data_IF_466828362042
#
_entry.id   IF_466828362042
#
_cell.length_a   1.000
_cell.length_b   1.000
_cell.length_c   1.000
_cell.angle_alpha   90.00
_cell.angle_beta   90.00
_cell.angle_gamma   90.00
#
_symmetry.space_group_name_H-M   'P 1'
#
loop_
_entity.id
_entity.type
_entity.pdbx_description
1 polymer ?
#
# COMPACT_ATOMS: atom_id res chain seq x y z
N UNK A 1 -45.87 30.51 39.60
CA UNK A 1 -44.29 29.98 38.26
C UNK A 1 -43.80 29.02 38.49
N UNK A 2 -43.61 28.12 39.60
CA UNK A 2 -43.09 26.83 39.29
C UNK A 2 -43.61 26.13 38.32
N UNK A 3 -45.09 25.49 38.58
CA UNK A 3 -46.64 25.09 37.85
C UNK A 3 -45.90 25.19 36.64
N UNK A 4 -46.23 26.55 36.20
CA UNK A 4 -46.36 27.37 34.92
C UNK A 4 -44.90 26.58 34.23
N UNK A 5 -43.93 26.91 35.25
CA UNK A 5 -42.51 26.48 34.78
C UNK A 5 -42.53 25.27 34.12
N UNK A 6 -43.29 24.07 34.87
CA UNK A 6 -43.11 22.13 35.18
C UNK A 6 -44.08 22.15 33.52
N UNK A 7 -45.41 22.99 33.81
CA UNK A 7 -46.31 22.58 32.50
C UNK A 7 -45.48 22.84 31.11
N UNK A 8 -44.69 23.90 31.18
CA UNK A 8 -43.96 24.34 29.79
C UNK A 8 -43.13 23.13 29.59
N UNK A 9 -42.30 22.58 30.20
CA UNK A 9 -41.31 21.77 30.73
C UNK A 9 -41.55 20.56 30.18
N UNK A 10 -42.75 20.03 30.54
CA UNK A 10 -43.36 18.60 31.06
C UNK A 10 -44.12 18.35 29.47
N UNK A 11 -44.91 19.42 29.03
CA UNK A 11 -46.21 19.09 27.97
C UNK A 11 -45.67 20.28 26.91
N UNK A 12 -45.81 21.60 26.99
CA UNK A 12 -45.41 22.09 25.98
C UNK A 12 -44.13 21.76 25.05
N UNK A 13 -42.75 21.93 25.93
CA UNK A 13 -41.67 20.91 25.26
C UNK A 13 -41.00 20.23 25.24
N UNK A 14 -42.04 19.22 25.30
CA UNK A 14 -41.85 17.65 26.01
C UNK A 14 -41.31 17.16 24.94
N UNK A 15 -41.67 17.39 23.87
CA UNK A 15 -40.59 16.74 22.37
C UNK A 15 -39.42 16.84 22.24
N UNK A 16 -38.98 18.43 22.45
CA UNK A 16 -37.76 19.09 22.50
C UNK A 16 -37.22 18.47 23.70
N UNK A 17 -37.53 18.25 25.00
CA UNK A 17 -36.80 17.45 26.07
C UNK A 17 -36.52 15.75 25.58
N UNK A 18 -37.37 15.87 25.44
CA UNK A 18 -37.43 13.97 24.91
C UNK A 18 -36.50 13.74 24.03
N UNK A 19 -36.67 14.60 23.10
CA UNK A 19 -35.24 14.09 21.78
C UNK A 19 -33.91 14.24 22.18
N UNK A 20 -33.50 15.58 23.37
CA UNK A 20 -32.38 15.40 23.75
C UNK A 20 -31.72 14.67 24.68
N UNK A 21 -33.01 14.19 25.76
CA UNK A 21 -33.02 12.92 26.36
C UNK A 21 -32.53 11.96 25.89
N UNK A 22 -33.12 11.57 24.81
CA UNK A 22 -32.86 10.26 23.65
C UNK A 22 -31.74 10.62 23.28
N UNK A 23 -31.30 11.96 22.29
CA UNK A 23 -29.75 11.81 21.63
C UNK A 23 -28.92 11.80 22.49
N UNK A 24 -28.71 11.80 23.82
CA UNK A 24 -27.76 12.05 24.80
C UNK A 24 -27.55 10.64 25.56
N UNK A 25 -28.48 9.80 25.37
CA UNK A 25 -28.40 8.34 26.16
C UNK A 25 -27.95 7.45 24.47
N UNK A 26 -28.23 7.44 23.58
CA UNK A 26 -28.41 6.81 22.54
C UNK A 26 -27.05 7.46 22.03
N UNK A 27 -25.64 6.04 21.97
CA UNK A 27 -24.55 6.07 21.40
C UNK A 27 -24.34 5.59 20.03
N UNK A 28 -24.17 6.35 18.94
CA UNK A 28 -23.77 5.67 17.33
C UNK A 28 -22.70 4.75 17.02
N UNK A 29 -22.18 3.45 17.41
CA UNK A 29 -21.31 2.71 17.06
C UNK A 29 -21.07 1.98 15.89
N UNK A 30 -20.17 2.58 14.77
CA UNK A 30 -19.85 1.44 13.62
C UNK A 30 -18.79 0.67 13.55
N UNK A 31 -19.46 -0.14 13.53
CA UNK A 31 -18.24 -1.58 13.24
C UNK A 31 -18.16 -1.63 11.85
N UNK A 32 -16.50 -1.79 12.23
CA UNK A 32 -15.39 -2.03 10.62
C UNK A 32 -16.16 -2.86 10.12
N UNK A 33 -16.28 -3.33 8.77
CA UNK A 33 -16.48 -4.96 7.89
C UNK A 33 -15.39 -5.64 8.15
N UNK A 34 -15.40 -6.76 7.56
CA UNK A 34 -13.99 -7.58 7.30
C UNK A 34 -13.62 -7.18 5.96
N UNK A 35 -12.24 -7.01 5.76
CA UNK A 35 -11.47 -6.84 4.72
C UNK A 35 -11.36 -7.84 3.73
N UNK A 36 -12.01 -8.17 2.61
CA UNK A 36 -11.98 -8.87 1.33
C UNK A 36 -10.40 -9.26 1.56
N UNK A 37 -10.65 -11.02 1.38
CA UNK A 37 -9.38 -11.57 1.10
C UNK A 37 -8.44 -11.72 -0.19
N UNK A 38 -7.20 -11.51 -0.44
CA UNK A 38 -6.67 -11.43 -1.59
C UNK A 38 -5.82 -12.54 -2.15
N UNK A 39 -6.34 -12.92 -2.80
CA UNK A 39 -5.99 -14.47 -3.48
C UNK A 39 -4.60 -14.38 -4.69
N UNK A 40 -3.62 -15.87 -4.91
CA UNK A 40 -3.25 -15.39 -6.37
C UNK A 40 -4.21 -16.23 -7.55
N UNK A 41 -3.37 -16.44 -8.20
CA UNK A 41 -4.35 -17.55 -9.52
C UNK A 41 -5.06 -18.74 -9.53
N UNK A 42 -3.94 -19.37 -7.64
CA UNK A 42 -3.78 -20.76 -7.94
C UNK A 42 -5.09 -20.74 -6.50
N UNK A 43 -5.76 -19.82 -6.36
CA UNK A 43 -6.16 -19.64 -4.30
C UNK A 43 -5.84 -19.72 -3.10
N UNK A 44 -4.04 -19.25 -3.85
CA UNK A 44 -3.48 -19.28 -2.29
C UNK A 44 -3.82 -18.23 -1.69
N UNK A 45 -3.80 -17.81 -0.71
CA UNK A 45 -4.23 -16.82 0.18
C UNK A 45 -2.69 -15.60 0.47
N UNK A 46 -3.16 -14.64 -0.45
CA UNK A 46 -1.71 -13.46 -0.39
C UNK A 46 -2.09 -12.36 0.77
N UNK A 47 -2.92 -11.84 1.25
CA UNK A 47 -3.60 -11.32 2.47
C UNK A 47 -5.07 -11.53 2.80
N UNK A 48 -4.93 -11.88 4.05
CA UNK A 48 -5.81 -12.43 4.84
C UNK A 48 -6.45 -11.03 6.14
N UNK A 49 -7.20 -11.59 7.35
CA UNK A 49 -6.85 -10.60 8.51
C UNK A 49 -7.02 -11.63 9.29
N UNK A 50 -6.25 -11.30 10.35
CA UNK A 50 -5.97 -12.03 11.73
C UNK A 50 -6.56 -11.13 12.54
N UNK A 51 -7.24 -11.68 13.65
CA UNK A 51 -7.76 -11.68 14.93
C UNK A 51 -6.96 -11.35 15.92
N UNK A 52 -6.37 -10.30 16.36
CA UNK A 52 -5.29 -9.90 17.09
C UNK A 52 -5.57 -9.47 18.47
N UNK A 53 -5.46 -9.43 20.02
CA UNK A 53 -5.82 -8.69 20.50
C UNK A 53 -4.95 -7.47 20.87
N UNK A 54 -5.34 -6.52 20.82
CA UNK A 54 -4.46 -4.99 21.29
C UNK A 54 -4.82 -4.02 22.68
N UNK A 55 -3.62 -3.78 23.80
CA UNK A 55 -4.27 -2.87 24.29
C UNK A 55 -4.11 -1.74 23.68
N UNK A 56 -5.67 -1.16 23.82
CA UNK A 56 -5.90 0.59 23.66
C UNK A 56 -5.78 1.32 24.70
N UNK A 57 -5.30 2.53 24.55
CA UNK A 57 -5.60 3.72 25.72
C UNK A 57 -6.69 4.83 24.94
N UNK A 58 -8.01 4.69 25.77
CA UNK A 58 -8.89 5.90 25.31
C UNK A 58 -8.16 7.10 25.82
N UNK A 59 -7.68 8.22 25.13
CA UNK A 59 -7.26 9.14 25.55
C UNK A 59 -7.83 10.53 25.99
N UNK A 60 -8.86 10.32 25.75
CA UNK A 60 -10.37 11.54 26.54
C UNK A 60 -10.55 10.63 27.74
N UNK A 61 -10.78 9.62 27.58
CA UNK A 61 -11.18 9.04 29.43
C UNK A 61 -10.03 8.74 30.30
N UNK A 62 -8.73 8.45 29.86
CA UNK A 62 -7.06 8.45 30.88
C UNK A 62 -7.09 9.46 31.24
N UNK A 63 -7.08 9.32 32.51
CA UNK A 63 -6.39 10.72 33.38
C UNK A 63 -5.26 10.79 33.21
N UNK A 64 -4.68 9.93 33.41
CA UNK A 64 -2.86 9.56 33.75
C UNK A 64 -2.59 8.40 32.95
N UNK A 65 -1.55 8.38 31.63
CA UNK A 65 -1.48 7.97 30.70
C UNK A 65 0.00 7.95 31.10
N UNK A 66 0.70 8.05 31.82
CA UNK A 66 1.86 7.29 32.83
C UNK A 66 1.43 6.56 33.35
N UNK A 67 0.58 6.50 34.63
CA UNK A 67 0.20 5.91 35.35
C UNK A 67 -0.49 4.11 34.47
N UNK A 68 -1.08 4.69 33.82
CA UNK A 68 -1.38 3.29 32.73
C UNK A 68 -0.31 2.68 32.37
N UNK A 69 0.44 3.36 31.86
CA UNK A 69 1.48 2.72 31.08
C UNK A 69 2.65 1.57 31.75
N UNK A 70 3.03 2.53 33.04
CA UNK A 70 3.45 2.03 34.37
C UNK A 70 2.95 0.46 34.41
N UNK A 71 1.52 0.35 35.23
CA UNK A 71 1.12 -0.43 35.34
C UNK A 71 1.25 -1.33 34.42
N UNK A 72 0.41 -1.27 33.19
CA UNK A 72 0.85 -2.37 31.94
C UNK A 72 2.68 -3.06 31.65
N UNK A 73 3.57 -2.00 31.77
CA UNK A 73 4.70 -2.49 31.76
C UNK A 73 5.02 -3.70 32.93
N UNK A 74 4.34 -3.26 34.92
CA UNK A 74 4.33 -4.31 35.16
C UNK A 74 3.74 -5.98 35.27
N UNK A 75 2.72 -5.79 34.59
CA UNK A 75 1.95 -6.86 34.12
C UNK A 75 2.85 -7.84 32.97
N UNK A 76 2.97 -6.91 31.53
CA UNK A 76 3.50 -7.40 30.60
C UNK A 76 5.21 -6.54 30.19
N UNK A 77 5.64 -7.53 29.27
CA UNK A 77 6.62 -6.87 28.58
C UNK A 77 6.04 -6.05 27.28
N UNK A 78 6.77 -4.35 28.26
CA UNK A 78 6.18 -3.84 27.30
C UNK A 78 7.69 -3.12 26.86
N UNK A 79 8.13 -2.73 25.43
CA UNK A 79 9.09 -2.45 24.90
C UNK A 79 9.08 -0.91 25.24
N UNK A 80 10.63 -0.10 25.62
CA UNK A 80 10.63 1.22 24.94
C UNK A 80 10.03 1.84 23.70
N UNK A 81 10.09 0.61 22.94
CA UNK A 81 9.65 1.31 21.51
C UNK A 81 8.49 1.49 20.98
N UNK A 82 8.03 0.58 21.94
CA UNK A 82 6.47 0.57 21.61
C UNK A 82 5.94 1.27 22.23
N UNK A 83 6.52 1.96 23.66
CA UNK A 83 5.96 3.06 24.64
C UNK A 83 6.66 4.81 23.71
N UNK A 84 7.86 4.59 23.13
CA UNK A 84 7.59 5.83 22.17
C UNK A 84 6.66 6.38 21.05
N UNK A 85 6.49 4.62 20.03
CA UNK A 85 5.82 4.66 19.06
C UNK A 85 4.52 5.24 19.57
N UNK A 86 3.48 4.80 20.52
CA UNK A 86 2.81 4.81 21.03
C UNK A 86 2.15 6.49 21.38
N UNK A 87 3.37 7.28 21.60
CA UNK A 87 3.94 8.66 22.22
C UNK A 87 3.55 9.88 20.59
N UNK A 88 4.06 8.94 19.59
CA UNK A 88 4.19 9.56 18.07
C UNK A 88 2.90 9.61 17.74
N UNK A 89 2.14 8.41 17.61
CA UNK A 89 0.73 8.19 17.57
C UNK A 89 -0.10 9.11 17.55
N UNK A 90 0.00 9.45 19.20
CA UNK A 90 -0.89 10.05 19.61
C UNK A 90 -0.42 12.00 19.24
N UNK A 91 0.67 11.88 19.07
CA UNK A 91 0.38 13.29 18.54
C UNK A 91 -0.14 13.47 16.57
N UNK A 92 0.22 12.59 16.23
CA UNK A 92 0.50 12.55 15.01
C UNK A 92 -0.83 12.30 14.52
N UNK A 93 -2.03 11.56 15.42
CA UNK A 93 -3.32 10.98 14.87
C UNK A 93 -4.32 11.25 16.36
N UNK A 94 -4.09 12.84 16.59
CA UNK A 94 -4.84 13.32 17.72
C UNK A 94 -6.29 13.23 17.46
N UNK A 95 -6.42 13.08 16.11
CA UNK A 95 -8.47 12.85 15.90
C UNK A 95 -9.01 11.75 16.56
N UNK A 96 -7.85 10.30 16.84
CA UNK A 96 -8.42 9.58 16.77
C UNK A 96 -8.99 9.19 18.98
N UNK A 97 -10.37 8.62 19.13
CA UNK A 97 -10.11 8.69 20.55
C UNK A 97 -9.07 7.52 21.36
N UNK A 98 -9.20 6.52 20.53
CA UNK A 98 -8.37 5.66 21.11
C UNK A 98 -7.40 5.46 20.29
N UNK A 99 -6.35 4.89 20.69
CA UNK A 99 -4.27 4.82 19.95
C UNK A 99 -4.18 3.34 20.76
N UNK A 100 -3.93 2.44 20.42
CA UNK A 100 -2.78 0.72 20.27
C UNK A 100 -1.65 1.35 21.13
N UNK A 101 -1.49 0.62 22.55
CA UNK A 101 -0.50 0.96 23.09
C UNK A 101 0.46 -0.66 22.82
N UNK A 102 0.15 -1.48 22.40
CA UNK A 102 0.81 -2.85 21.92
C UNK A 102 -0.44 -3.34 21.39
N UNK A 103 0.04 -4.30 20.12
CA UNK A 103 -1.16 -5.70 19.68
C UNK A 103 -0.01 -6.80 19.43
N UNK A 104 -0.84 -7.75 19.25
CA UNK A 104 -0.40 -9.13 19.27
C UNK A 104 -0.37 -9.86 20.50
N UNK A 105 -1.02 -9.22 21.28
CA UNK A 105 -1.18 -9.81 22.71
C UNK A 105 -1.18 -11.50 22.66
N UNK A 106 -0.96 -11.71 23.67
CA UNK A 106 -1.05 -13.62 24.15
C UNK A 106 -2.29 -13.40 24.76
N UNK A 107 -2.64 -14.97 24.80
CA UNK A 107 -4.25 -14.89 25.94
C UNK A 107 -3.83 -14.83 27.21
N UNK A 108 -2.31 -15.09 27.77
CA UNK A 108 -2.06 -14.48 29.45
C UNK A 108 -1.74 -12.96 29.12
N UNK A 109 -1.61 -12.32 28.55
CA UNK A 109 -1.11 -10.96 28.55
C UNK A 109 -2.37 -10.26 28.54
N UNK A 110 -3.36 -10.74 27.46
CA UNK A 110 -5.12 -10.31 28.02
C UNK A 110 -5.63 -10.39 29.08
N UNK A 111 -5.46 -12.18 29.80
CA UNK A 111 -6.12 -12.08 30.82
C UNK A 111 -5.11 -11.59 31.70
N UNK A 112 -3.71 -11.13 32.15
CA UNK A 112 -3.20 -10.22 33.14
C UNK A 112 -3.65 -8.54 32.83
N UNK A 113 -3.79 -7.82 31.40
CA UNK A 113 -4.41 -7.11 31.13
C UNK A 113 -5.73 -6.39 32.05
N UNK A 114 -6.78 -7.51 31.50
CA UNK A 114 -8.32 -7.36 31.95
C UNK A 114 -8.17 -7.86 33.62
N UNK A 115 -6.78 -7.97 34.15
CA UNK A 115 -7.63 -8.45 35.84
C UNK A 115 -6.92 -6.79 36.21
N UNK A 116 -6.43 -6.03 35.42
CA UNK A 116 -5.95 -4.64 36.42
C UNK A 116 -7.11 -3.56 35.63
N UNK A 117 -7.84 -3.43 34.37
CA UNK A 117 -8.79 -2.91 33.48
C UNK A 117 -9.42 -1.79 34.59
N UNK A 118 -10.09 -2.27 35.43
CA UNK A 118 -10.78 -1.90 36.17
C UNK A 118 -10.30 -0.86 37.22
N UNK A 119 -9.25 -0.69 37.06
CA UNK A 119 -8.03 0.34 38.44
C UNK A 119 -7.87 1.75 37.23
N UNK A 120 -8.34 1.55 35.66
CA UNK A 120 -8.05 2.76 35.01
C UNK A 120 -9.06 2.85 33.96
N UNK A 121 -9.34 4.45 33.77
CA UNK A 121 -10.13 4.78 32.72
C UNK A 121 -9.73 5.07 31.90
N UNK A 122 -9.90 4.60 30.92
CA UNK A 122 -9.60 4.94 29.17
C UNK A 122 -8.65 3.55 28.68
N UNK A 123 -7.68 3.07 29.62
CA UNK A 123 -7.20 1.00 29.51
C UNK A 123 -8.83 -0.02 28.94
N UNK A 124 -8.52 -0.01 27.80
CA UNK A 124 -9.20 -1.52 27.11
C UNK A 124 -8.53 -2.60 26.50
N UNK A 125 -8.85 -3.47 26.42
CA UNK A 125 -8.22 -4.77 25.10
C UNK A 125 -9.33 -5.21 24.38
N UNK A 126 -9.08 -4.54 23.39
CA UNK A 126 -9.83 -5.24 21.87
C UNK A 126 -9.39 -6.26 20.90
N UNK A 127 -10.51 -6.80 20.26
CA UNK A 127 -10.05 -7.96 19.63
C UNK A 127 -10.09 -6.95 18.16
N UNK A 128 -8.91 -6.80 17.66
CA UNK A 128 -9.29 -6.24 15.92
C UNK A 128 -9.13 -6.85 15.03
N UNK A 129 -9.57 -7.00 13.96
CA UNK A 129 -8.87 -8.03 12.34
C UNK A 129 -8.37 -6.88 11.86
N UNK A 130 -6.63 -7.32 11.57
CA UNK A 130 -5.69 -6.00 11.31
C UNK A 130 -5.07 -7.48 9.88
N UNK A 131 -4.73 -6.68 8.66
CA UNK A 131 -4.52 -7.22 7.98
C UNK A 131 -3.37 -8.12 8.05
N UNK A 132 -2.90 -9.42 7.30
CA UNK A 132 -2.07 -9.98 7.48
C UNK A 132 -1.62 -10.40 5.96
N UNK A 133 -0.30 -10.43 5.92
CA UNK A 133 0.11 -10.75 4.46
C UNK A 133 0.90 -11.67 4.63
N UNK A 134 1.09 -13.13 4.67
CA UNK A 134 1.57 -14.46 4.68
C UNK A 134 3.00 -14.62 3.99
N UNK A 135 2.98 -13.64 2.71
CA UNK A 135 4.32 -14.10 2.20
C UNK A 135 5.38 -12.77 2.42
N UNK A 136 4.86 -11.89 3.58
CA UNK A 136 5.44 -10.63 3.87
C UNK A 136 6.15 -10.10 3.10
N UNK A 137 7.84 -9.67 2.54
CA UNK A 137 8.46 -8.69 1.94
C UNK A 137 8.41 -9.55 0.12
N UNK A 138 8.04 -10.89 0.36
CA UNK A 138 7.80 -11.32 -0.79
C UNK A 138 6.55 -10.82 -2.26
N UNK A 139 5.76 -9.96 -1.58
CA UNK A 139 4.32 -9.45 -1.82
C UNK A 139 3.82 -8.26 -1.82
N UNK A 140 4.91 -7.56 -1.08
CA UNK A 140 4.50 -5.94 -0.64
C UNK A 140 4.58 -5.16 -1.93
N UNK A 141 5.09 -5.06 -3.02
CA UNK A 141 5.04 -4.08 -3.75
C UNK A 141 3.80 -4.39 -4.97
N UNK A 142 3.56 -5.58 -4.74
CA UNK A 142 2.40 -5.47 -5.74
C UNK A 142 0.74 -5.39 -4.43
N UNK A 143 0.97 -5.85 -3.55
CA UNK A 143 -0.28 -6.06 -2.46
C UNK A 143 -0.10 -4.38 -1.93
N UNK A 144 1.48 -4.04 -1.47
CA UNK A 144 0.88 -2.29 -0.89
C UNK A 144 0.66 -3.42 0.83
N UNK A 145 0.74 -2.27 1.13
CA UNK A 145 -0.11 -2.34 2.60
C UNK A 145 -1.37 -1.71 3.34
N UNK A 146 -1.87 -1.96 4.12
CA UNK A 146 -3.15 -1.18 4.81
C UNK A 146 -2.19 -0.02 6.18
N UNK A 147 -2.74 1.19 5.85
CA UNK A 147 -2.28 1.63 7.45
C UNK A 147 -2.92 2.83 7.57
N UNK A 148 -2.86 3.24 8.76
CA UNK A 148 -3.45 4.42 9.80
C UNK A 148 -3.75 5.45 8.84
N UNK A 149 -5.53 5.85 8.95
CA UNK A 149 -5.74 6.83 7.91
C UNK A 149 -5.19 8.35 8.42
N UNK A 150 -4.65 9.42 8.10
CA UNK A 150 -4.15 10.64 8.13
C UNK A 150 -4.51 11.53 8.17
N UNK A 151 -4.38 12.57 8.21
CA UNK A 151 -4.86 14.20 7.95
C UNK A 151 -5.22 14.18 6.41
N UNK A 152 -4.27 14.00 5.62
CA UNK A 152 -4.49 13.64 4.21
C UNK A 152 -5.71 13.04 3.45
N UNK A 153 -5.33 11.79 4.04
CA UNK A 153 -6.60 11.06 4.12
C UNK A 153 -8.19 11.58 4.17
N UNK A 154 -7.98 11.66 4.96
CA UNK A 154 -9.68 12.18 5.70
C UNK A 154 -9.88 13.70 4.57
N UNK A 155 -9.08 14.12 3.99
CA UNK A 155 -9.83 15.18 2.69
C UNK A 155 -10.46 14.80 1.58
N UNK A 156 -9.87 13.71 1.30
CA UNK A 156 -10.64 12.81 0.08
C UNK A 156 -11.57 11.42 0.36
N UNK A 157 -11.34 11.04 1.77
CA UNK A 157 -12.29 9.97 2.02
C UNK A 157 -13.53 10.51 2.53
N UNK A 158 -14.55 9.52 2.60
CA UNK A 158 -16.32 9.28 2.83
C UNK A 158 -16.24 9.15 4.39
N UNK A 159 -16.05 10.51 4.81
CA UNK A 159 -16.16 10.03 6.29
C UNK A 159 -17.65 9.81 7.04
N UNK A 160 -18.57 9.52 6.15
CA UNK A 160 -19.30 8.15 6.59
C UNK A 160 -19.57 6.98 6.70
N UNK A 161 -18.54 6.81 5.48
CA UNK A 161 -18.15 5.23 5.42
C UNK A 161 -16.92 4.69 6.13
N UNK A 162 -15.93 5.77 6.48
CA UNK A 162 -15.41 5.33 7.43
C UNK A 162 -14.78 5.86 8.73
N UNK A 163 -16.31 5.74 8.87
CA UNK A 163 -16.83 6.65 10.63
C UNK A 163 -15.88 5.57 11.86
N UNK A 164 -15.32 5.75 12.22
CA UNK A 164 -14.57 4.43 13.31
C UNK A 164 -13.69 3.71 12.67
N UNK A 165 -13.26 3.44 11.64
CA UNK A 165 -12.22 3.05 10.52
C UNK A 165 -11.12 3.47 10.90
N UNK A 166 -9.68 2.80 11.35
CA UNK A 166 -8.50 3.44 11.37
C UNK A 166 -7.37 3.03 10.72
N UNK A 167 -7.95 2.63 9.37
CA UNK A 167 -7.40 1.57 8.43
C UNK A 167 -7.66 1.88 7.11
N UNK A 168 -6.48 1.93 6.39
CA UNK A 168 -6.83 2.12 4.79
C UNK A 168 -5.81 1.76 4.20
N UNK A 169 -6.34 1.72 2.84
CA UNK A 169 -4.86 0.87 1.89
C UNK A 169 -4.51 1.68 1.29
N UNK A 170 -3.01 2.26 1.80
CA UNK A 170 -1.95 2.80 1.17
C UNK A 170 -1.28 3.01 0.00
N UNK A 171 -1.50 1.82 -0.52
CA UNK A 171 -0.50 1.33 -1.62
C UNK A 171 -0.80 0.30 -2.19
N UNK A 172 -0.23 -0.29 -3.42
CA UNK A 172 -0.51 -1.28 -4.33
C UNK A 172 -2.37 -1.68 -4.36
N UNK A 173 -2.34 -2.83 -5.13
CA UNK A 173 -3.66 -3.84 -5.13
C UNK A 173 -4.65 -3.24 -4.07
N UNK A 174 -4.07 -2.72 -2.18
CA UNK A 174 -5.47 -2.48 -1.37
C UNK A 174 -5.56 -1.01 -1.49
N UNK A 175 -4.66 -0.30 -2.09
CA UNK A 175 -5.10 0.77 -2.52
C UNK A 175 -6.25 1.27 -3.81
N UNK A 176 -5.58 0.37 -4.54
CA UNK A 176 -6.64 0.44 -5.83
C UNK A 176 -7.34 -0.20 -5.68
N UNK A 177 -7.93 -1.38 -4.84
CA UNK A 177 -9.06 -1.71 -5.20
C UNK A 177 -9.83 -1.60 -3.89
N UNK A 178 -9.49 -0.67 -2.99
CA UNK A 178 -9.87 -0.05 -0.91
C UNK A 178 -11.56 -0.32 -1.42
N UNK A 179 -12.09 0.18 -2.13
CA UNK A 179 -14.00 0.08 -2.42
C UNK A 179 -14.31 -1.28 -2.61
N UNK A 180 -13.89 -2.37 -3.05
CA UNK A 180 -13.99 -3.70 -3.29
C UNK A 180 -13.49 -4.29 -1.99
N UNK A 181 -12.26 -3.80 -1.45
CA UNK A 181 -11.88 -4.64 -0.50
C UNK A 181 -12.45 -3.98 1.17
N UNK A 182 -13.04 -2.84 1.57
CA UNK A 182 -13.15 -2.46 2.60
C UNK A 182 -14.26 -2.98 2.71
N UNK A 183 -15.63 -3.08 1.89
CA UNK A 183 -17.30 -3.45 1.51
C UNK A 183 -17.79 -2.40 2.96
N UNK A 184 -19.10 -2.86 3.60
CA UNK A 184 -19.65 -1.86 4.25
C UNK A 184 -19.96 -1.94 5.73
N UNK A 185 -19.68 -0.73 6.48
CA UNK A 185 -19.60 -0.77 7.92
C UNK A 185 -21.26 -1.14 8.35
N UNK A 186 -20.97 -2.17 9.80
CA UNK A 186 -22.34 -1.81 10.34
C UNK A 186 -22.23 -0.80 11.17
N UNK A 187 -23.14 -0.97 11.88
CA UNK A 187 -23.68 -0.16 13.07
C UNK A 187 -24.43 -0.78 14.46
N UNK A 188 -24.20 -0.16 15.74
CA UNK A 188 -24.72 -0.25 16.94
C UNK A 188 -25.21 0.95 17.01
N UNK A 189 -26.47 1.07 18.10
CA UNK A 189 -27.09 1.79 18.21
C UNK A 189 -27.04 1.09 19.48
N UNK A 190 -26.24 1.74 20.92
CA UNK A 190 -26.45 1.35 22.02
C UNK A 190 -27.03 2.31 23.03
N UNK A 191 -27.32 2.35 23.83
CA UNK A 191 -27.87 2.84 25.51
C UNK A 191 -26.86 3.29 26.06
N UNK A 192 -26.46 4.58 26.20
CA UNK A 192 -25.47 5.00 27.41
C UNK A 192 -26.11 5.55 28.81
N UNK A 193 -25.42 5.32 29.79
CA UNK A 193 -25.50 5.85 31.18
C UNK A 193 -24.93 7.61 30.84
N UNK A 194 -25.89 8.42 32.09
CA UNK A 194 -24.99 9.67 32.06
C UNK A 194 -23.07 9.39 32.32
N UNK A 195 -22.30 8.41 32.70
CA UNK A 195 -21.33 8.20 32.45
C UNK A 195 -20.46 7.53 31.77
N UNK A 196 -21.53 7.67 30.33
CA UNK A 196 -20.95 7.17 29.00
C UNK A 196 -21.06 5.24 29.24
N UNK A 197 -21.07 4.90 29.85
CA UNK A 197 -20.94 3.05 30.01
C UNK A 197 -22.33 2.64 28.90
N UNK A 198 -22.45 1.41 28.61
CA UNK A 198 -22.99 1.19 27.95
C UNK A 198 -24.01 -0.12 28.31
N UNK A 199 -25.60 0.28 28.54
CA UNK A 199 -26.21 0.02 29.20
C UNK A 199 -26.85 -1.30 28.57
N UNK A 200 -27.50 -1.72 26.79
CA UNK A 200 -27.88 -2.05 26.51
C UNK A 200 -27.73 -2.38 24.84
N UNK A 201 -27.63 -2.76 23.77
CA UNK A 201 -27.66 -2.78 22.31
C UNK A 201 -29.03 -2.33 22.33
N UNK A 202 -29.45 -1.26 21.07
CA UNK A 202 -30.99 -0.82 20.85
C UNK A 202 -31.29 -1.58 19.50
N UNK A 203 -30.23 -1.23 18.72
CA UNK A 203 -30.84 -1.96 17.30
C UNK A 203 -29.29 -1.61 16.56
N UNK A 204 -29.23 -2.98 15.82
CA UNK A 204 -27.41 -3.73 15.03
C UNK A 204 -27.79 -3.73 13.53
N UNK A 205 -27.44 -2.87 13.11
CA UNK A 205 -26.98 -3.34 11.52
C UNK A 205 -25.87 -3.86 11.31
N UNK A 206 -25.65 -5.13 10.74
CA UNK A 206 -24.30 -6.03 10.55
C UNK A 206 -23.45 -5.36 8.96
N UNK A 207 -22.04 -5.51 9.81
CA UNK A 207 -21.20 -5.16 8.31
C UNK A 207 -21.35 -6.23 7.25
N UNK A 208 -21.06 -5.89 5.83
CA UNK A 208 -21.28 -6.39 5.12
C UNK A 208 -19.35 -6.47 4.78
N UNK A 209 -18.83 -7.72 4.84
CA UNK A 209 -17.63 -7.99 4.74
C UNK A 209 -17.11 -7.43 3.05
N UNK A 210 -16.13 -6.68 2.83
CA UNK A 210 -15.66 -6.87 1.20
C UNK A 210 -15.84 -7.75 0.51
N UNK A 211 -15.16 -7.12 -0.61
CA UNK A 211 -15.38 -8.46 -2.14
C UNK A 211 -13.90 -9.30 -1.56
N UNK A 212 -13.69 -10.65 -1.80
CA UNK A 212 -12.40 -11.60 -2.32
C UNK A 212 -11.95 -11.21 -3.33
N UNK A 213 -10.72 -10.98 -3.74
CA UNK A 213 -9.87 -10.20 -5.08
C UNK A 213 -9.06 -11.65 -5.49
N UNK A 214 -8.97 -12.46 -6.71
CA UNK A 214 -8.20 -13.02 -7.01
C UNK A 214 -7.16 -11.95 -7.97
N UNK A 215 -5.87 -11.89 -7.94
CA UNK A 215 -4.67 -11.72 -8.46
C UNK A 215 -4.28 -12.70 -9.79
N UNK A 216 -3.90 -11.72 -10.81
CA UNK A 216 -3.45 -13.11 -12.23
C UNK A 216 -1.91 -13.34 -11.40
N UNK A 217 -0.93 -12.73 -10.20
CA UNK A 217 -0.34 -13.50 -9.63
C UNK A 217 0.02 -14.82 -9.60
N UNK A 218 1.23 -15.46 -9.56
CA UNK A 218 1.58 -17.30 -9.74
C UNK A 218 2.46 -16.61 -8.26
N UNK A 219 1.94 -17.17 -6.85
CA UNK A 219 3.42 -16.84 -5.61
C UNK A 219 4.33 -17.76 -5.55
N UNK A 220 4.45 -18.95 -6.07
CA UNK A 220 5.22 -19.88 -6.43
C UNK A 220 6.68 -19.33 -7.59
N UNK A 221 5.82 -18.51 -8.35
CA UNK A 221 6.92 -17.77 -9.28
C UNK A 221 7.38 -16.61 -9.33
N UNK A 222 6.29 -16.60 -8.02
CA UNK A 222 6.94 -14.54 -7.77
C UNK A 222 7.75 -14.85 -6.66
N UNK A 223 7.32 -16.09 -5.53
CA UNK A 223 8.64 -16.28 -4.40
C UNK A 223 10.17 -16.77 -5.62
N UNK A 224 10.16 -17.60 -6.78
CA UNK A 224 11.12 -17.63 -7.50
C UNK A 224 12.25 -16.84 -7.96
N UNK A 225 11.01 -15.82 -8.63
CA UNK A 225 11.72 -14.14 -8.71
C UNK A 225 12.64 -13.68 -8.27
N UNK A 226 11.91 -13.02 -6.90
CA UNK A 226 12.31 -12.70 -5.29
C UNK A 226 13.46 -13.20 -5.08
N UNK A 227 13.57 -14.97 -5.05
CA UNK A 227 14.67 -15.54 -4.52
C UNK A 227 16.18 -14.70 -5.50
N UNK A 228 15.90 -15.24 -6.12
CA UNK A 228 16.99 -15.06 -7.27
C UNK A 228 17.47 -13.57 -7.93
N UNK A 229 16.72 -12.50 -7.21
CA UNK A 229 16.72 -11.01 -7.41
C UNK A 229 17.48 -10.94 -5.51
N UNK A 230 17.54 -11.46 -4.87
CA UNK A 230 17.63 -10.85 -3.77
C UNK A 230 19.29 -10.21 -3.37
N UNK A 231 20.12 -10.44 -4.25
CA UNK A 231 21.57 -9.97 -4.03
C UNK A 231 21.30 -8.77 -5.10
N UNK A 232 20.46 -8.42 -5.54
CA UNK A 232 20.09 -6.75 -6.68
C UNK A 232 19.23 -5.81 -6.02
N UNK A 233 19.71 -4.82 -6.72
CA UNK A 233 18.48 -3.49 -6.65
C UNK A 233 18.23 -3.59 -8.05
N UNK A 234 16.81 -3.92 -7.94
CA UNK A 234 16.04 -4.46 -9.34
C UNK A 234 14.83 -4.60 -9.31
N UNK A 235 14.41 -4.70 -10.68
CA UNK A 235 13.02 -5.73 -11.05
C UNK A 235 12.70 -6.32 -11.85
N UNK A 236 11.86 -7.38 -11.71
CA UNK A 236 11.94 -8.56 -12.69
C UNK A 236 10.05 -8.52 -12.77
N UNK A 237 9.54 -8.67 -14.14
CA UNK A 237 7.79 -9.01 -14.49
C UNK A 237 8.45 -9.94 -15.46
N UNK A 238 7.25 -11.20 -14.85
CA UNK A 238 6.93 -11.87 -15.72
C UNK A 238 5.54 -11.88 -16.31
N UNK A 239 5.13 -11.85 -17.37
CA UNK A 239 3.64 -11.42 -18.07
C UNK A 239 3.81 -12.37 -19.21
N UNK A 240 2.03 -12.91 -19.40
CA UNK A 240 1.69 -13.45 -20.18
C UNK A 240 1.78 -13.20 -21.43
N UNK A 241 2.22 -12.89 -22.73
CA UNK A 241 2.02 -12.08 -23.83
C UNK A 241 1.07 -12.33 -24.41
N UNK A 242 0.16 -13.15 -24.18
CA UNK A 242 -1.21 -13.56 -24.86
C UNK A 242 -2.01 -12.56 -24.60
N UNK A 243 -2.56 -12.41 -23.23
CA UNK A 243 -3.63 -11.36 -22.89
C UNK A 243 -2.96 -10.54 -21.66
N UNK A 244 -1.78 -10.46 -21.63
CA UNK A 244 -1.32 -9.21 -20.37
C UNK A 244 -1.17 -9.50 -19.10
N UNK A 245 -1.58 -10.55 -19.01
CA UNK A 245 -1.44 -10.96 -17.28
C UNK A 245 -0.32 -10.69 -16.67
N UNK A 246 -0.10 -10.17 -15.71
CA UNK A 246 1.12 -10.30 -14.59
C UNK A 246 0.67 -11.64 -13.88
N UNK A 247 2.04 -12.15 -14.56
CA UNK A 247 2.07 -13.30 -13.79
C UNK A 247 3.48 -13.48 -12.40
N UNK A 248 3.70 -12.80 -12.25
CA UNK A 248 5.21 -12.63 -11.21
C UNK A 248 5.62 -11.13 -11.48
N UNK A 249 5.94 -10.11 -10.06
CA UNK A 249 6.48 -8.57 -10.53
C UNK A 249 7.35 -8.49 -8.91
N UNK A 250 8.54 -8.34 -9.15
CA UNK A 250 9.85 -8.19 -8.00
C UNK A 250 9.96 -6.46 -8.25
N UNK A 251 10.32 -6.03 -7.04
CA UNK A 251 11.09 -5.19 -6.89
C UNK A 251 11.76 -5.00 -5.57
N UNK A 252 12.89 -5.05 -6.00
CA UNK A 252 14.02 -4.85 -4.76
C UNK A 252 14.82 -4.02 -4.83
N UNK A 253 15.25 -3.48 -2.88
CA UNK A 253 15.61 -4.30 -2.20
C UNK A 253 13.46 -4.04 -1.48
N UNK A 254 12.97 -5.07 -0.81
CA UNK A 254 11.57 -4.81 -0.55
C UNK A 254 11.73 -5.09 0.85
N UNK A 255 10.61 -4.91 1.81
CA UNK A 255 10.18 -5.20 3.45
C UNK A 255 8.95 -5.92 3.76
N UNK A 256 9.22 -6.30 4.74
CA UNK A 256 8.07 -6.63 5.38
C UNK A 256 6.62 -6.09 6.02
N UNK A 257 5.29 -5.69 4.72
CA UNK A 257 3.97 -5.03 5.32
C UNK A 257 3.62 -5.11 6.41
N UNK A 258 3.82 -6.11 7.02
CA UNK A 258 3.48 -6.71 8.38
C UNK A 258 3.85 -5.48 9.24
N UNK A 259 5.32 -5.41 8.99
CA UNK A 259 5.86 -5.07 10.43
C UNK A 259 5.73 -3.14 9.89
N UNK A 260 5.05 -2.35 9.41
CA UNK A 260 4.38 -1.16 9.32
C UNK A 260 3.18 -1.46 10.20
N UNK A 261 2.12 -2.31 10.35
CA UNK A 261 1.07 -2.48 10.73
C UNK A 261 1.20 -2.61 12.94
N UNK A 262 2.29 -3.73 12.84
CA UNK A 262 2.28 -4.67 13.98
C UNK A 262 3.24 -3.56 14.48
N UNK A 263 4.68 -3.13 13.99
CA UNK A 263 5.35 -2.19 14.49
C UNK A 263 5.07 -0.82 14.93
N UNK A 264 4.19 -0.23 13.97
CA UNK A 264 3.80 1.07 14.03
C UNK A 264 4.93 1.66 12.81
N UNK A 265 5.40 1.19 11.82
CA UNK A 265 6.31 1.86 11.00
C UNK A 265 7.46 0.97 10.72
N UNK A 266 8.32 1.39 9.69
CA UNK A 266 9.23 0.86 9.76
C UNK A 266 10.84 1.61 10.61
N UNK A 267 11.97 0.43 10.73
CA UNK A 267 12.67 1.50 11.53
C UNK A 267 13.77 2.47 10.50
N UNK A 268 13.61 3.35 10.68
CA UNK A 268 14.52 4.57 9.67
C UNK A 268 15.29 4.36 9.80
N UNK A 269 16.57 3.89 10.35
CA UNK A 269 17.64 3.36 10.51
C UNK A 269 18.29 2.33 9.40
N UNK A 270 16.72 0.79 9.47
CA UNK A 270 17.17 -0.18 8.83
C UNK A 270 16.87 0.51 7.37
N UNK A 271 15.71 1.64 7.46
CA UNK A 271 15.32 1.70 6.19
C UNK A 271 16.82 2.43 5.50
N UNK A 272 17.22 3.48 5.78
CA UNK A 272 18.44 4.14 5.40
C UNK A 272 19.47 3.22 5.04
N UNK A 273 20.05 1.92 5.38
CA UNK A 273 20.91 0.80 4.72
C UNK A 273 20.05 0.61 3.81
N UNK A 274 18.75 0.26 3.15
CA UNK A 274 18.68 -0.46 2.10
C UNK A 274 18.16 0.52 1.31
N UNK A 275 18.82 0.44 -0.63
CA UNK A 275 18.26 1.41 -1.04
C UNK A 275 16.99 1.59 -1.61
N UNK A 276 15.92 2.61 -0.76
CA UNK A 276 15.26 2.86 -0.97
C UNK A 276 13.49 1.82 -1.38
N UNK A 277 13.55 1.27 -0.18
CA UNK A 277 12.64 -0.74 -0.37
C UNK A 277 11.37 -0.08 -0.39
N UNK A 278 10.71 1.09 -0.44
CA UNK A 278 9.64 1.36 -0.36
C UNK A 278 9.37 2.36 -2.07
N UNK A 279 10.07 2.10 -2.53
CA UNK A 279 9.78 2.43 -4.07
C UNK A 279 9.87 1.73 -4.84
N UNK A 280 8.61 1.54 -5.86
CA UNK A 280 8.80 0.12 -6.49
C UNK A 280 8.82 0.38 -8.23
N UNK A 281 10.32 -0.23 -8.30
CA UNK A 281 11.42 -0.03 -9.25
C UNK A 281 10.31 -0.89 -10.82
N UNK A 282 9.03 -1.76 -10.37
CA UNK A 282 9.16 -2.51 -11.21
C UNK A 282 8.12 -1.29 -12.54
N UNK A 283 7.24 -0.19 -11.40
CA UNK A 283 6.33 0.67 -11.91
C UNK A 283 6.89 2.16 -11.81
N UNK A 284 7.50 2.71 -11.17
CA UNK A 284 8.12 4.03 -11.11
C UNK A 284 9.71 3.88 -11.25
N UNK A 285 10.05 2.97 -11.73
CA UNK A 285 11.81 3.27 -12.12
C UNK A 285 11.44 3.30 -13.16
N UNK A 286 12.79 4.39 -14.03
CA UNK A 286 12.56 5.29 -15.06
C UNK A 286 14.13 4.42 -15.29
N UNK A 287 14.36 3.75 -16.42
CA UNK A 287 15.49 2.87 -17.08
C UNK A 287 16.16 3.22 -18.36
N UNK A 288 17.01 3.56 -18.29
CA UNK A 288 17.31 3.37 -20.26
C UNK A 288 17.74 2.47 -20.52
N UNK A 289 16.64 1.99 -21.65
CA UNK A 289 16.09 0.69 -21.90
C UNK A 289 17.28 -0.10 -22.98
N UNK A 290 18.58 0.75 -23.30
CA UNK A 290 19.52 -0.01 -23.65
C UNK A 290 19.83 -0.33 -25.25
N UNK A 291 20.09 -1.91 -25.53
CA UNK A 291 19.96 -2.18 -26.45
C UNK A 291 18.31 -3.13 -26.90
N UNK A 292 17.39 -3.13 -25.80
CA UNK A 292 16.11 -3.56 -26.10
C UNK A 292 15.36 -2.90 -27.21
N UNK A 293 15.66 -1.44 -27.26
CA UNK A 293 14.85 -0.85 -28.27
C UNK A 293 15.23 -0.87 -29.69
N UNK A 294 16.78 -1.49 -30.18
CA UNK A 294 17.06 -1.73 -31.25
C UNK A 294 16.31 -2.49 -32.42
N UNK A 295 15.72 -3.54 -31.90
CA UNK A 295 14.54 -4.36 -32.85
C UNK A 295 13.46 -3.26 -33.43
N UNK A 296 13.02 -2.19 -32.45
CA UNK A 296 12.00 -1.15 -33.03
C UNK A 296 12.70 -0.01 -33.77
N UNK A 297 13.80 0.09 -33.19
CA UNK A 297 14.65 1.44 -34.38
C UNK A 297 14.86 0.32 -35.41
N UNK A 298 15.15 -0.65 -35.85
CA UNK A 298 15.41 -1.54 -36.94
C UNK A 298 13.48 -0.87 -37.69
N UNK A 299 12.79 -1.70 -37.47
CA UNK A 299 11.73 -1.98 -37.57
C UNK A 299 11.04 -0.01 -38.38
N UNK A 300 11.36 0.40 -37.92
CA UNK A 300 10.59 1.97 -37.79
C UNK A 300 11.89 1.78 -39.33
N UNK A 301 13.03 2.05 -39.46
CA UNK A 301 13.96 2.43 -40.10
C UNK A 301 13.48 1.24 -41.58
N UNK A 302 13.17 0.38 -41.93
CA UNK A 302 12.65 -0.29 -42.55
C UNK A 302 11.49 0.28 -43.37
N UNK A 303 10.22 0.23 -42.27
CA UNK A 303 9.07 0.81 -42.68
C UNK A 303 9.54 2.32 -43.19
N UNK A 304 10.01 2.66 -42.95
CA UNK A 304 10.25 4.01 -43.58
C UNK A 304 11.35 4.62 -45.32
N UNK A 305 11.52 3.24 -45.18
CA UNK A 305 12.47 2.81 -46.31
C UNK A 305 14.14 3.35 -46.49
N UNK A 306 14.46 3.15 -45.40
CA UNK A 306 15.85 3.98 -44.35
C UNK A 306 16.82 3.10 -45.04
N UNK A 307 16.25 1.85 -44.88
CA UNK A 307 17.88 0.70 -44.77
C UNK A 307 16.79 -0.29 -45.60
N UNK A 308 17.90 -0.89 -46.84
CA UNK A 308 18.04 -2.33 -47.11
C UNK A 308 18.85 -2.94 -46.02
N UNK A 309 17.45 -4.55 -45.72
CA UNK A 309 18.42 -5.03 -44.41
C UNK A 309 19.37 -6.16 -45.00
N UNK A 310 19.72 -5.95 -45.84
CA UNK A 310 20.41 -6.86 -46.44
C UNK A 310 21.98 -6.04 -46.89
N UNK A 311 21.94 -4.70 -47.10
CA UNK A 311 22.86 -4.10 -47.33
C UNK A 311 23.71 -3.82 -46.13
N UNK A 312 25.10 -4.36 -46.66
CA UNK A 312 25.89 -3.99 -45.40
C UNK A 312 27.00 -2.18 -44.86
N UNK A 313 26.77 -1.68 -43.70
CA UNK A 313 27.24 -0.49 -43.62
C UNK A 313 28.35 -0.49 -42.64
N UNK A 314 29.91 0.30 -43.14
CA UNK A 314 30.69 0.03 -42.08
C UNK A 314 29.97 0.83 -40.69
N UNK A 315 30.64 0.02 -39.81
CA UNK A 315 30.25 0.31 -37.97
C UNK A 315 31.54 0.99 -37.50
N UNK A 316 31.91 1.81 -37.28
CA UNK A 316 33.31 2.00 -36.64
C UNK A 316 33.15 1.95 -35.34
N UNK A 317 34.52 2.57 -34.92
CA UNK A 317 34.43 2.65 -33.06
C UNK A 317 33.80 3.70 -32.55
N UNK A 318 33.33 4.82 -33.11
CA UNK A 318 32.22 5.17 -32.66
C UNK A 318 31.39 6.21 -33.49
N UNK A 319 30.19 6.80 -33.08
CA UNK A 319 29.52 7.54 -34.13
C UNK A 319 29.72 8.72 -33.41
N UNK A 320 29.76 9.85 -34.51
CA UNK A 320 30.07 11.44 -34.03
C UNK A 320 28.99 12.11 -34.58
N UNK A 321 28.43 13.13 -34.19
CA UNK A 321 27.18 13.87 -34.74
C UNK A 321 28.08 15.28 -35.65
N UNK A 322 27.53 15.69 -36.44
CA UNK A 322 28.68 16.90 -37.66
C UNK A 322 29.18 17.83 -36.54
N UNK A 323 28.65 18.56 -35.97
CA UNK A 323 28.35 19.96 -35.05
C UNK A 323 28.31 19.36 -33.76
N UNK A 324 28.63 18.33 -33.14
CA UNK A 324 29.38 17.78 -31.85
C UNK A 324 31.07 17.33 -31.35
N UNK A 325 31.55 18.11 -30.63
CA UNK A 325 32.64 17.15 -30.12
C UNK A 325 32.93 15.55 -30.20
N UNK A 326 31.44 15.54 -29.14
CA UNK A 326 31.08 13.82 -28.41
C UNK A 326 31.21 12.51 -29.45
N UNK A 327 32.02 11.79 -28.81
CA UNK A 327 31.89 10.34 -29.62
C UNK A 327 31.80 9.55 -28.80
N UNK A 328 30.29 9.07 -29.32
CA UNK A 328 29.54 7.56 -28.95
C UNK A 328 30.01 6.36 -29.11
N UNK A 329 30.17 6.14 -28.41
CA UNK A 329 31.77 4.84 -28.75
C UNK A 329 30.72 3.17 -28.76
N UNK A 330 31.30 2.73 -29.75
CA UNK A 330 31.03 1.12 -29.48
C UNK A 330 31.22 0.10 -28.35
N UNK A 331 30.54 -0.50 -27.93
CA UNK A 331 30.86 -1.34 -26.65
C UNK A 331 32.06 -2.46 -27.21
N UNK A 332 32.27 -2.86 -28.75
CA UNK A 332 33.67 -2.88 -29.44
C UNK A 332 34.32 -2.09 -29.57
N UNK A 333 35.61 -2.45 -28.94
CA UNK A 333 36.70 -1.03 -28.83
C UNK A 333 36.85 -0.69 -30.64
N UNK A 334 37.39 -1.78 -31.41
CA UNK A 334 37.43 -1.78 -32.87
C UNK A 334 36.57 -1.24 -33.68
N UNK A 335 35.33 -1.32 -33.52
CA UNK A 335 34.13 -1.59 -34.25
C UNK A 335 34.01 -3.09 -34.65
N UNK A 336 32.84 -2.79 -35.26
CA UNK A 336 32.19 -3.72 -36.42
C UNK A 336 32.50 -4.12 -37.13
N UNK A 337 32.88 -3.13 -37.87
CA UNK A 337 33.69 -3.44 -39.40
C UNK A 337 31.63 -3.58 -40.13
N UNK A 338 31.90 -3.77 -41.73
CA UNK A 338 30.92 -4.11 -42.20
C UNK A 338 30.02 -4.94 -41.68
N UNK A 339 28.67 -4.88 -42.04
CA UNK A 339 27.38 -4.92 -40.76
C UNK A 339 26.46 -5.18 -41.79
N UNK A 340 25.90 -6.06 -41.53
CA UNK A 340 23.91 -5.85 -41.97
C UNK A 340 23.34 -5.69 -40.83
N UNK A 341 21.45 -5.69 -41.48
CA UNK A 341 21.28 -5.71 -40.22
C UNK A 341 20.70 -6.78 -38.95
N UNK A 342 21.11 -7.90 -39.37
CA UNK A 342 20.95 -9.04 -39.19
C UNK A 342 22.36 -9.12 -37.95
N UNK A 343 23.28 -8.85 -38.41
CA UNK A 343 24.71 -8.96 -38.03
C UNK A 343 24.76 -7.74 -36.83
N UNK A 344 24.62 -6.40 -37.07
CA UNK A 344 24.22 -5.58 -36.27
C UNK A 344 23.25 -6.19 -35.24
N UNK A 345 22.16 -6.65 -35.34
CA UNK A 345 21.21 -6.83 -33.76
C UNK A 345 21.79 -8.03 -33.24
N UNK A 346 22.38 -9.61 -33.81
CA UNK A 346 22.79 -10.69 -32.94
C UNK A 346 24.08 -9.78 -32.31
N UNK A 347 25.34 -8.99 -32.49
CA UNK A 347 25.93 -8.47 -32.28
C UNK A 347 26.41 -7.37 -31.17
N UNK A 348 24.64 -6.69 -31.32
CA UNK A 348 24.08 -5.71 -30.77
C UNK A 348 25.15 -4.32 -30.95
N UNK A 349 25.74 -3.96 -32.45
CA UNK A 349 26.73 -3.02 -32.40
C UNK A 349 25.83 -1.49 -32.63
N UNK A 350 26.28 -1.03 -31.64
CA UNK A 350 25.44 0.65 -31.17
C UNK A 350 25.51 1.88 -32.28
N UNK A 351 27.05 1.48 -32.82
CA UNK A 351 26.99 2.65 -34.21
C UNK A 351 26.14 2.27 -35.56
N UNK A 352 25.75 1.12 -35.53
CA UNK A 352 25.12 0.70 -36.66
C UNK A 352 23.67 1.19 -36.25
N UNK A 353 23.17 1.20 -34.93
CA UNK A 353 21.50 2.04 -34.34
C UNK A 353 22.04 3.47 -34.19
N UNK A 354 22.68 3.68 -33.78
CA UNK A 354 22.89 5.55 -33.78
C UNK A 354 22.98 6.08 -35.28
N UNK A 355 23.16 5.69 -35.85
CA UNK A 355 23.11 6.00 -37.81
C UNK A 355 21.67 5.93 -37.82
N UNK A 356 21.05 4.65 -37.54
CA UNK A 356 19.52 4.49 -37.87
C UNK A 356 19.04 5.50 -37.35
N UNK A 357 19.08 5.77 -36.25
CA UNK A 357 18.43 6.55 -35.12
C UNK A 357 18.29 7.99 -35.64
N UNK A 358 19.28 8.73 -36.13
CA UNK A 358 20.01 10.13 -36.44
C UNK A 358 19.06 10.29 -37.89
N UNK A 359 19.23 8.93 -38.74
CA UNK A 359 18.34 9.47 -39.80
C UNK A 359 17.15 9.30 -39.99
N UNK A 360 16.51 8.07 -38.89
CA UNK A 360 14.92 8.45 -38.58
C UNK A 360 14.29 9.57 -37.97
N UNK A 361 15.49 10.61 -37.18
CA UNK A 361 15.14 11.96 -35.94
C UNK A 361 13.86 11.17 -34.49
N UNK A 362 14.26 12.06 -33.99
CA UNK A 362 13.64 12.19 -32.83
C UNK A 362 11.64 12.10 -32.95
N UNK A 363 11.56 12.67 -33.99
CA UNK A 363 9.95 13.25 -34.28
C UNK A 363 9.31 11.50 -34.70
N UNK A 364 9.76 10.79 -35.73
CA UNK A 364 9.78 9.47 -36.14
C UNK A 364 9.75 8.47 -34.88
N UNK A 365 10.75 8.45 -34.70
CA UNK A 365 11.32 7.39 -33.76
C UNK A 365 10.36 7.85 -32.61
N UNK A 366 9.56 8.63 -31.95
CA UNK A 366 8.91 8.98 -30.78
C UNK A 366 7.50 8.73 -31.48
N UNK A 367 6.76 9.07 -32.62
CA UNK A 367 6.10 8.59 -33.32
C UNK A 367 5.55 7.09 -33.25
N UNK A 368 6.31 6.58 -33.78
CA UNK A 368 6.82 5.01 -34.24
C UNK A 368 6.27 4.18 -32.73
N UNK A 369 7.32 4.75 -31.61
CA UNK A 369 7.39 3.96 -29.98
C UNK A 369 5.92 4.27 -29.68
N UNK A 370 5.01 5.15 -29.61
CA UNK A 370 3.61 5.47 -29.37
C UNK A 370 2.48 4.21 -29.79
N UNK A 371 3.52 3.70 -31.15
CA UNK A 371 2.26 2.42 -31.46
C UNK A 371 2.14 1.53 -30.76
N UNK A 372 3.73 1.37 -29.88
CA UNK A 372 4.57 0.25 -28.90
C UNK A 372 3.51 0.88 -27.50
N UNK A 373 2.66 1.86 -27.31
CA UNK A 373 2.41 2.47 -26.29
C UNK A 373 3.51 2.93 -25.11
N UNK A 374 4.38 3.19 -25.80
CA UNK A 374 5.65 3.98 -24.98
C UNK A 374 5.31 5.21 -24.75
N UNK A 375 5.47 5.41 -23.47
CA UNK A 375 5.35 6.82 -23.07
C UNK A 375 3.53 6.93 -22.59
N UNK A 376 2.90 6.04 -22.48
CA UNK A 376 1.41 5.51 -22.29
C UNK A 376 1.55 4.91 -20.70
N UNK A 377 0.52 5.06 -19.89
CA UNK A 377 0.54 4.56 -18.55
C UNK A 377 0.03 3.01 -19.13
N UNK A 378 0.46 1.55 -18.66
CA UNK A 378 -0.19 0.48 -19.03
C UNK A 378 -1.25 -0.25 -18.83
N UNK A 379 -2.21 0.55 -17.23
CA UNK A 379 -2.85 0.13 -16.93
C UNK A 379 -2.64 -0.92 -16.02
N UNK A 380 -1.76 -1.08 -15.11
CA UNK A 380 -1.41 -1.76 -14.07
C UNK A 380 -2.46 -1.54 -12.49
N UNK A 381 -3.36 -2.11 -12.65
CA UNK A 381 -3.88 -2.06 -11.25
C UNK A 381 -3.56 -1.63 -9.65
N UNK A 382 -2.45 -0.37 -9.70
CA UNK A 382 -1.97 -0.73 -8.37
C UNK A 382 -1.73 0.83 -8.25
#
# INVERSE_FOLDING_TARGET
FLIIRLYFLQVVSFNHFDTLSKTNRIKYISTPPRRGIIYDRNNIVLADNASLYSIEINIKEAKNIKNIIEAVKKEIALSQKEINNFHKKRVKYSHYNSIILKSNLSEEEVAKILSIRYKFDGLDVTASLLRKYPFKEVTHHILGHVGYIDKKDLKSLDKKKYRNTQYIGKTGVEKFYENELYGKPGYKHVEINARGRQLRDLDIGYAEAGVDIHLTIDIELQKFMHQNLLEFSGSSIAMNPKNGEILGMVSLPSVDPNERLWKYGYDQAEIKKLKSPLFNRSINGLYSPGSTIKPLVALNSIKNNLIDPYQEIYAGPYFQLPDSPRRFRDWKPEGHGMVDLNKAIVQSCDVYFYNLANNLGIKNMSSFFRNFSFGSKTGIDM
#
